data_IF_106367555334
#
_entry.id   IF_106367555334
#
_cell.length_a   1.000
_cell.length_b   1.000
_cell.length_c   1.000
_cell.angle_alpha   90.00
_cell.angle_beta   90.00
_cell.angle_gamma   90.00
#
_symmetry.space_group_name_H-M   'P 1'
#
loop_
_entity.id
_entity.type
_entity.pdbx_description
1 polymer ?
#
# COMPACT_ATOMS: atom_id res chain seq x y z
N UNK A 1 -25.59 -6.21 -58.38
CA UNK A 1 -26.34 -7.57 -58.37
C UNK A 1 -25.76 -7.87 -57.22
N UNK A 2 -26.72 -8.12 -56.16
CA UNK A 2 -25.88 -7.99 -54.70
C UNK A 2 -25.84 -9.59 -54.84
N UNK A 3 -24.57 -10.37 -53.84
CA UNK A 3 -24.13 -11.41 -53.68
C UNK A 3 -24.58 -11.92 -52.38
N UNK A 4 -25.77 -13.24 -52.51
CA UNK A 4 -26.31 -13.83 -51.39
C UNK A 4 -24.82 -14.59 -50.92
N UNK A 5 -24.35 -14.81 -49.82
CA UNK A 5 -23.75 -15.53 -49.40
C UNK A 5 -24.58 -16.31 -48.15
N UNK A 6 -24.72 -17.60 -47.63
CA UNK A 6 -25.66 -18.35 -47.52
C UNK A 6 -25.74 -17.93 -46.21
N UNK A 7 -26.71 -18.05 -44.85
CA UNK A 7 -26.56 -18.36 -43.73
C UNK A 7 -26.25 -19.79 -43.58
N UNK A 8 -25.73 -19.65 -42.80
CA UNK A 8 -24.55 -20.88 -41.69
C UNK A 8 -25.07 -20.72 -40.82
N UNK A 9 -26.70 -21.48 -40.78
CA UNK A 9 -27.23 -21.99 -39.37
C UNK A 9 -26.02 -23.29 -38.26
N UNK A 10 -25.09 -22.39 -37.88
CA UNK A 10 -24.33 -23.51 -36.90
C UNK A 10 -25.44 -24.01 -36.01
N UNK A 11 -25.34 -24.99 -36.34
CA UNK A 11 -26.31 -26.54 -35.56
C UNK A 11 -25.55 -26.36 -33.95
N UNK A 12 -26.77 -25.90 -33.26
CA UNK A 12 -26.42 -25.57 -31.76
C UNK A 12 -25.78 -27.48 -31.61
N UNK A 13 -24.69 -27.61 -30.55
CA UNK A 13 -24.01 -28.82 -30.17
C UNK A 13 -25.09 -29.32 -29.20
N UNK A 14 -25.70 -30.70 -29.31
CA UNK A 14 -26.69 -30.78 -28.09
C UNK A 14 -25.70 -31.37 -27.10
N UNK A 15 -25.04 -30.45 -26.53
CA UNK A 15 -23.93 -31.12 -25.31
C UNK A 15 -24.64 -31.97 -24.15
N UNK A 16 -24.43 -33.26 -24.12
CA UNK A 16 -24.92 -34.05 -22.80
C UNK A 16 -24.82 -33.50 -21.74
N UNK A 17 -25.66 -33.49 -20.71
CA UNK A 17 -25.33 -33.45 -19.53
C UNK A 17 -23.91 -33.97 -18.67
N UNK A 18 -23.27 -35.57 -19.39
CA UNK A 18 -22.17 -35.88 -18.84
C UNK A 18 -21.13 -34.82 -19.84
N UNK A 19 -21.14 -34.52 -21.43
CA UNK A 19 -20.05 -33.80 -21.84
C UNK A 19 -19.70 -32.43 -21.47
N UNK A 20 -21.27 -32.08 -20.66
CA UNK A 20 -21.40 -30.50 -19.96
C UNK A 20 -19.92 -30.68 -18.61
N UNK A 21 -20.67 -31.61 -17.95
CA UNK A 21 -19.86 -32.05 -17.05
C UNK A 21 -18.49 -32.23 -17.02
N UNK A 22 -18.17 -32.97 -17.73
CA UNK A 22 -16.56 -33.16 -18.31
C UNK A 22 -15.81 -32.28 -18.40
N UNK A 23 -16.65 -30.95 -19.06
CA UNK A 23 -15.93 -29.76 -19.85
C UNK A 23 -15.65 -28.81 -18.62
N UNK A 24 -16.29 -28.60 -17.94
CA UNK A 24 -16.12 -27.40 -16.79
C UNK A 24 -15.42 -28.34 -15.80
N UNK A 25 -15.33 -29.57 -15.62
CA UNK A 25 -14.03 -30.08 -14.73
C UNK A 25 -13.11 -30.71 -15.11
N UNK A 26 -12.61 -30.93 -16.37
CA UNK A 26 -11.57 -31.08 -17.10
C UNK A 26 -10.85 -29.94 -17.56
N UNK A 27 -9.58 -29.46 -16.36
CA UNK A 27 -8.84 -28.66 -16.19
C UNK A 27 -7.81 -28.41 -17.47
N UNK A 28 -7.42 -27.93 -18.15
CA UNK A 28 -6.51 -27.83 -19.49
C UNK A 28 -5.09 -28.25 -18.56
N UNK A 29 -4.69 -29.07 -19.69
CA UNK A 29 -3.74 -30.23 -19.44
C UNK A 29 -2.47 -28.42 -19.16
N UNK A 30 -2.23 -28.03 -17.90
CA UNK A 30 -1.25 -27.32 -17.08
C UNK A 30 0.36 -27.99 -18.03
N UNK A 31 0.95 -27.01 -18.39
CA UNK A 31 2.19 -27.53 -19.44
C UNK A 31 3.29 -27.23 -17.54
N UNK A 32 4.21 -28.24 -17.41
CA UNK A 32 4.55 -28.30 -16.23
C UNK A 32 6.17 -27.27 -16.30
N UNK A 33 5.92 -26.35 -16.97
CA UNK A 33 6.79 -25.11 -17.23
C UNK A 33 6.44 -24.69 -15.71
N UNK A 34 7.90 -24.83 -14.60
CA UNK A 34 7.87 -24.35 -13.35
C UNK A 34 7.87 -23.21 -13.13
N UNK A 35 6.57 -22.79 -12.33
CA UNK A 35 6.06 -21.22 -12.50
C UNK A 35 7.48 -21.00 -11.71
N UNK A 36 8.11 -20.07 -12.47
CA UNK A 36 9.30 -19.51 -12.16
C UNK A 36 8.76 -18.17 -10.56
N UNK A 37 8.77 -18.40 -9.40
CA UNK A 37 8.48 -17.80 -8.45
C UNK A 37 9.68 -16.83 -8.75
N UNK A 38 8.90 -15.52 -9.48
CA UNK A 38 9.47 -14.32 -8.90
C UNK A 38 9.42 -13.74 -7.99
N UNK A 39 9.83 -14.21 -6.78
CA UNK A 39 10.06 -13.38 -4.92
C UNK A 39 10.74 -12.50 -5.58
N UNK A 40 10.34 -11.32 -5.91
CA UNK A 40 10.93 -10.08 -5.94
C UNK A 40 11.47 -9.99 -4.61
N UNK A 41 12.44 -9.73 -4.59
CA UNK A 41 13.43 -9.51 -3.64
C UNK A 41 12.85 -8.42 -2.76
N UNK A 42 12.42 -8.78 -1.54
CA UNK A 42 11.94 -7.48 -0.32
C UNK A 42 12.92 -6.12 -0.79
N UNK A 43 12.02 -5.24 -1.56
CA UNK A 43 12.38 -3.94 -2.10
C UNK A 43 13.03 -3.76 -3.73
N UNK A 44 12.67 -5.06 -4.16
CA UNK A 44 12.99 -4.50 -5.30
C UNK A 44 12.74 -4.33 -6.53
N UNK A 45 11.12 -3.65 -6.05
CA UNK A 45 10.18 -2.92 -7.34
C UNK A 45 9.50 -1.86 -6.38
N UNK A 46 9.50 -0.67 -6.47
CA UNK A 46 8.38 0.38 -6.51
C UNK A 46 9.18 1.53 -6.93
N UNK A 47 9.47 1.55 -8.67
CA UNK A 47 9.23 2.86 -9.33
C UNK A 47 7.94 3.28 -9.10
N UNK A 48 7.84 4.24 -8.16
CA UNK A 48 6.77 5.25 -7.65
C UNK A 48 6.76 6.56 -8.51
N UNK A 49 7.64 6.34 -9.33
CA UNK A 49 8.14 7.72 -10.16
C UNK A 49 8.30 7.49 -11.33
N UNK A 50 7.78 7.42 -12.83
CA UNK A 50 8.22 6.72 -14.27
C UNK A 50 9.80 7.85 -14.48
N UNK A 51 10.65 7.25 -15.11
CA UNK A 51 11.68 8.27 -15.24
C UNK A 51 12.88 7.95 -14.04
N UNK A 52 12.75 7.74 -12.81
CA UNK A 52 13.84 7.19 -11.97
C UNK A 52 14.69 5.96 -12.21
N UNK A 53 15.84 5.91 -12.40
CA UNK A 53 16.92 4.88 -12.67
C UNK A 53 17.24 4.34 -10.78
N UNK A 54 17.68 3.22 -10.85
CA UNK A 54 18.35 2.82 -9.47
C UNK A 54 19.48 2.72 -9.29
N UNK A 55 19.96 3.62 -8.27
CA UNK A 55 21.30 4.54 -8.22
C UNK A 55 22.23 3.18 -7.91
N UNK A 56 22.95 2.89 -8.98
CA UNK A 56 23.91 1.45 -8.74
C UNK A 56 25.12 1.28 -7.75
N UNK A 57 25.25 3.20 -7.53
CA UNK A 57 26.99 3.53 -6.73
C UNK A 57 26.56 4.05 -5.32
N UNK A 58 27.06 3.74 -4.35
CA UNK A 58 27.08 4.72 -3.89
C UNK A 58 27.51 6.40 -3.81
N UNK A 59 27.03 7.12 -3.55
CA UNK A 59 27.30 8.72 -3.54
C UNK A 59 28.99 8.74 -3.22
N UNK A 60 29.54 8.99 -4.52
CA UNK A 60 30.85 9.13 -4.19
C UNK A 60 30.72 10.84 -3.36
N UNK A 61 31.37 10.72 -2.08
CA UNK A 61 31.45 11.60 -0.56
C UNK A 61 32.47 13.03 -1.43
N UNK A 62 31.80 13.91 -2.67
CA UNK A 62 32.90 15.06 -2.62
C UNK A 62 32.55 15.61 -1.55
N UNK A 63 33.55 15.97 -0.34
CA UNK A 63 33.60 17.46 0.32
C UNK A 63 33.34 18.46 -0.55
N UNK A 64 32.63 19.22 -0.46
CA UNK A 64 32.43 20.45 -0.93
C UNK A 64 33.25 21.49 -0.77
N UNK A 65 34.06 22.55 -1.27
CA UNK A 65 35.13 23.35 -0.65
C UNK A 65 33.93 24.65 -0.11
N UNK A 66 34.22 24.69 1.04
CA UNK A 66 33.39 25.70 1.87
C UNK A 66 33.21 27.06 1.13
N UNK A 67 32.22 26.82 0.17
CA UNK A 67 31.80 28.51 -0.22
C UNK A 67 30.49 28.65 0.06
N UNK A 68 30.55 29.75 0.86
CA UNK A 68 29.25 30.58 1.16
C UNK A 68 28.76 31.17 -0.19
N UNK A 69 27.76 30.37 -1.34
CA UNK A 69 27.47 30.62 -2.31
C UNK A 69 25.62 30.66 -1.90
N UNK A 70 24.88 31.53 -2.10
CA UNK A 70 23.34 31.64 -1.87
C UNK A 70 23.10 30.67 -2.16
N UNK A 71 21.77 29.02 -2.11
CA UNK A 71 21.29 28.33 -2.45
C UNK A 71 20.43 28.75 -3.24
N UNK A 72 20.01 29.85 -4.10
CA UNK A 72 18.87 29.87 -4.78
C UNK A 72 18.01 28.69 -5.23
N UNK A 73 17.22 28.23 -4.26
CA UNK A 73 16.29 26.62 -4.17
C UNK A 73 15.38 27.44 -5.28
N UNK A 74 15.40 27.04 -6.17
CA UNK A 74 14.53 26.84 -7.35
C UNK A 74 13.46 26.34 -6.74
N UNK A 75 12.49 26.53 -5.62
CA UNK A 75 10.91 26.08 -5.12
C UNK A 75 10.59 26.41 -7.13
N UNK A 76 10.60 24.84 -7.59
CA UNK A 76 8.84 25.10 -8.49
C UNK A 76 7.86 25.29 -7.80
N UNK A 77 7.49 26.40 -8.42
CA UNK A 77 6.44 27.17 -7.85
C UNK A 77 5.22 25.82 -7.87
N UNK A 78 5.07 25.24 -7.22
CA UNK A 78 4.08 24.82 -6.37
C UNK A 78 3.10 25.91 -5.52
N UNK A 79 2.55 26.78 -6.09
CA UNK A 79 1.93 27.54 -5.39
C UNK A 79 1.75 26.77 -3.79
N UNK A 80 1.40 27.27 -2.67
CA UNK A 80 0.54 26.88 -1.63
C UNK A 80 -0.74 27.33 -1.81
N UNK A 81 -1.48 26.42 -2.95
CA UNK A 81 -2.87 26.89 -2.23
C UNK A 81 -2.88 25.85 -0.96
N UNK A 82 -2.94 27.10 0.03
CA UNK A 82 -3.52 26.91 1.52
C UNK A 82 -4.81 26.16 1.17
N UNK A 83 -4.69 25.20 0.43
CA UNK A 83 -6.31 24.37 1.07
C UNK A 83 -5.71 23.86 2.57
N UNK A 84 -6.83 24.53 3.48
CA UNK A 84 -6.97 24.43 4.81
C UNK A 84 -6.65 23.11 4.75
N UNK A 85 -5.29 22.43 5.20
CA UNK A 85 -5.05 21.23 5.35
C UNK A 85 -6.11 19.84 5.05
N UNK A 86 -6.58 19.26 4.08
CA UNK A 86 -8.06 18.83 3.87
C UNK A 86 -8.02 18.04 4.85
N UNK A 87 -9.36 18.19 6.07
CA UNK A 87 -9.55 17.44 7.15
C UNK A 87 -9.17 16.01 7.03
N UNK A 88 -9.19 14.99 5.98
CA UNK A 88 -8.74 13.65 5.52
C UNK A 88 -7.36 13.85 5.79
N UNK A 89 -6.79 14.35 5.31
CA UNK A 89 -5.11 14.20 5.64
C UNK A 89 -4.35 14.61 7.37
N UNK A 90 -5.04 15.67 8.18
CA UNK A 90 -5.22 15.71 9.30
C UNK A 90 -5.54 14.63 10.39
N UNK A 91 -6.80 14.14 10.11
CA UNK A 91 -7.22 12.75 10.61
C UNK A 91 -6.12 11.56 10.26
N UNK A 92 -5.53 11.38 8.82
CA UNK A 92 -4.19 10.10 8.48
C UNK A 92 -2.86 11.11 9.26
N UNK A 93 -2.75 11.88 9.55
CA UNK A 93 -1.82 12.46 10.09
C UNK A 93 -1.76 11.77 11.41
N UNK A 94 -2.82 12.19 12.08
CA UNK A 94 -3.49 12.36 13.37
C UNK A 94 -3.01 10.36 13.50
N UNK A 95 -3.53 9.82 13.24
CA UNK A 95 -4.23 8.17 13.25
C UNK A 95 -2.80 7.64 12.69
N UNK A 96 -1.44 8.05 12.10
CA UNK A 96 -0.20 7.38 12.29
C UNK A 96 0.76 7.76 13.45
N UNK A 97 0.09 8.98 13.67
CA UNK A 97 1.00 9.71 15.82
C UNK A 97 0.30 8.99 16.42
N UNK A 98 -1.06 8.49 16.66
CA UNK A 98 -1.41 7.16 17.21
C UNK A 98 -1.26 5.90 17.50
N UNK A 99 -1.29 5.22 16.08
CA UNK A 99 -0.19 3.93 15.59
C UNK A 99 0.91 3.92 16.41
N UNK A 100 1.75 4.83 15.76
CA UNK A 100 3.05 5.29 16.32
C UNK A 100 3.71 5.28 18.00
N UNK A 101 3.02 5.83 18.34
CA UNK A 101 2.82 6.12 20.31
C UNK A 101 2.02 4.58 20.66
N UNK A 102 1.01 3.95 20.43
CA UNK A 102 0.90 2.56 20.46
C UNK A 102 1.83 1.61 20.31
N UNK A 103 2.46 1.40 19.56
CA UNK A 103 3.63 0.78 18.99
C UNK A 103 4.69 0.71 20.43
N UNK A 104 5.13 2.37 20.68
CA UNK A 104 6.14 2.35 21.80
C UNK A 104 5.49 1.65 22.94
N UNK A 105 4.62 2.28 23.06
CA UNK A 105 3.98 1.57 24.71
C UNK A 105 3.53 0.24 24.88
N UNK A 106 3.84 -0.28 23.74
CA UNK A 106 3.47 -1.85 23.93
C UNK A 106 5.19 -2.59 23.92
N UNK A 107 5.63 -1.58 23.04
CA UNK A 107 7.18 -2.16 23.15
C UNK A 107 7.20 -1.77 24.50
N UNK A 108 7.58 -0.78 25.56
CA UNK A 108 8.20 -0.73 26.28
C UNK A 108 6.89 -1.75 27.32
N UNK A 109 6.02 -1.71 27.25
CA UNK A 109 5.57 -2.72 28.23
C UNK A 109 6.26 -4.18 28.06
N UNK A 110 6.24 -4.43 26.78
CA UNK A 110 7.02 -5.98 27.20
C UNK A 110 8.54 -6.24 27.62
N UNK A 111 9.18 -4.80 27.80
CA UNK A 111 10.67 -3.99 28.52
C UNK A 111 9.54 -4.64 29.96
N UNK A 112 8.88 -3.70 30.44
CA UNK A 112 8.80 -3.83 31.94
C UNK A 112 8.28 -5.60 32.28
N UNK A 113 7.83 -6.24 31.61
CA UNK A 113 7.25 -7.69 32.08
C UNK A 113 8.77 -8.36 31.82
N UNK A 114 9.76 -7.61 30.72
CA UNK A 114 11.04 -8.36 31.41
C UNK A 114 11.91 -8.20 32.56
N UNK A 115 11.36 -6.67 32.84
CA UNK A 115 12.50 -6.16 34.19
C UNK A 115 11.24 -6.76 35.61
N UNK A 116 9.99 -7.58 35.34
CA UNK A 116 9.16 -7.59 36.24
C UNK A 116 8.40 -6.95 36.61
N UNK A 117 8.81 -5.78 36.05
CA UNK A 117 7.74 -4.54 36.85
C UNK A 117 6.36 -4.82 36.31
N UNK A 118 5.50 -5.82 36.63
CA UNK A 118 3.81 -5.33 36.72
C UNK A 118 3.28 -5.06 36.91
N UNK A 119 3.16 -3.70 37.59
CA UNK A 119 2.39 -2.31 37.79
C UNK A 119 3.07 -1.61 36.57
N UNK A 120 3.45 -1.18 36.46
CA UNK A 120 4.22 -0.72 34.98
C UNK A 120 3.62 -1.01 33.60
N UNK A 121 4.25 -2.49 33.62
CA UNK A 121 3.58 -3.05 32.35
C UNK A 121 2.03 -3.40 32.05
N UNK A 122 1.04 -3.05 33.30
CA UNK A 122 0.02 -3.13 33.49
C UNK A 122 -0.61 -1.59 32.84
N UNK A 123 -0.24 -0.50 32.99
CA UNK A 123 -0.11 0.69 33.08
C UNK A 123 0.24 1.08 31.34
N UNK A 124 1.30 0.80 31.48
CA UNK A 124 1.79 0.97 29.92
C UNK A 124 0.97 0.18 28.27
N UNK A 125 0.39 -0.93 29.04
CA UNK A 125 -0.86 -1.74 28.43
C UNK A 125 -1.87 -0.98 28.29
N UNK A 126 -2.40 -0.42 29.09
CA UNK A 126 -3.34 0.53 29.31
C UNK A 126 -3.61 2.02 28.28
N UNK A 127 -2.35 2.36 28.51
CA UNK A 127 -1.97 3.69 27.48
C UNK A 127 -2.02 3.07 25.88
N UNK A 128 -1.22 2.31 25.92
CA UNK A 128 -1.31 1.39 24.62
C UNK A 128 -2.22 1.10 24.05
N UNK A 129 -3.75 1.00 24.73
CA UNK A 129 -4.89 0.76 24.41
C UNK A 129 -5.51 1.66 23.94
N UNK A 130 -5.56 2.67 24.79
CA UNK A 130 -5.91 4.13 24.58
C UNK A 130 -5.40 4.79 23.45
N UNK A 131 -4.24 4.63 23.38
CA UNK A 131 -4.02 5.14 21.83
C UNK A 131 -4.32 4.26 20.42
N UNK A 132 -4.53 3.14 20.60
CA UNK A 132 -4.94 1.92 19.22
C UNK A 132 -6.50 2.47 19.62
N UNK A 133 -6.89 3.07 20.77
CA UNK A 133 -8.92 3.40 20.44
C UNK A 133 -8.73 4.56 19.56
N UNK A 134 -7.85 5.97 19.70
CA UNK A 134 -7.67 7.04 19.12
C UNK A 134 -7.00 6.60 18.10
N UNK A 135 -6.26 6.01 17.35
CA UNK A 135 -5.94 5.55 15.98
C UNK A 135 -7.13 5.12 14.95
N UNK A 136 -7.94 4.02 15.60
CA UNK A 136 -9.23 4.22 15.22
C UNK A 136 -10.05 4.62 14.83
N UNK A 137 -10.27 5.54 15.66
CA UNK A 137 -11.15 6.56 15.80
C UNK A 137 -10.62 7.75 14.36
N UNK A 138 -9.61 8.07 14.41
CA UNK A 138 -8.89 8.96 13.01
C UNK A 138 -9.32 8.28 11.92
N UNK A 139 -8.58 6.89 11.72
CA UNK A 139 -8.55 6.50 10.43
C UNK A 139 -10.22 6.54 10.36
N UNK A 140 -11.12 5.86 11.20
CA UNK A 140 -12.85 5.82 10.72
C UNK A 140 -13.33 7.42 10.53
N UNK A 141 -13.01 8.53 10.93
CA UNK A 141 -12.95 9.86 10.86
C UNK A 141 -12.25 10.57 9.43
N UNK A 142 -11.23 10.49 8.84
CA UNK A 142 -10.71 10.10 7.66
C UNK A 142 -11.28 9.33 6.31
N UNK A 143 -11.74 7.77 6.72
CA UNK A 143 -12.79 6.93 6.01
C UNK A 143 -13.97 8.22 5.74
N UNK A 144 -14.78 8.57 6.58
CA UNK A 144 -15.83 9.42 6.47
C UNK A 144 -15.21 10.57 5.69
N UNK A 145 -14.66 11.59 6.22
CA UNK A 145 -14.08 12.77 4.99
C UNK A 145 -13.42 12.06 3.00
N UNK A 146 -13.51 10.94 3.06
CA UNK A 146 -13.79 10.45 1.86
C UNK A 146 -15.25 10.28 0.93
N UNK A 147 -15.65 10.18 1.78
CA UNK A 147 -17.45 9.83 1.22
C UNK A 147 -18.24 10.93 1.45
N UNK A 148 -17.49 11.87 2.33
CA UNK A 148 -18.30 13.40 2.30
C UNK A 148 -18.08 14.26 1.18
N UNK A 149 -19.57 14.40 0.21
CA UNK A 149 -19.99 15.09 -0.66
C UNK A 149 -19.26 16.36 -0.25
N UNK A 150 -18.76 17.48 -1.39
CA UNK A 150 -18.29 18.70 -1.20
C UNK A 150 -19.57 19.76 -1.77
#
# INVERSE_FOLDING_TARGET
MGSCLGSQYTSRPQITPGELLESIFTAPERSEEEPKVRRYELGANRRRVPDQKPVVKPLEDISPPSTDLPVKIILGSIEPVVRDEDDYQNYRKAAKQHWDMMKQYYGKAVDAFREGNKKEAEYLMTEGKNYYRMARLSDEKSAAEITKSK
#
